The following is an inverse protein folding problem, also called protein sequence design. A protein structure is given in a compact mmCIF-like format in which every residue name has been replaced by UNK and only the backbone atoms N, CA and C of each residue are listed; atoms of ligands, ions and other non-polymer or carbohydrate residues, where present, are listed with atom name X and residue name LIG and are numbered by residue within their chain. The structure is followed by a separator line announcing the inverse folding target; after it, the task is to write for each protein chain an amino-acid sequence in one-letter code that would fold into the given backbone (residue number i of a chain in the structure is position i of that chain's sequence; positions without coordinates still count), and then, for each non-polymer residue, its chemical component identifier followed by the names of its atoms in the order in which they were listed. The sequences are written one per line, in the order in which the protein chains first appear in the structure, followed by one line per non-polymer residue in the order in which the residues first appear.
data_IF_950925804127
#
_entry.id   IF_950925804127
#
_cell.length_a   1.000
_cell.length_b   1.000
_cell.length_c   1.000
_cell.angle_alpha   90.00
_cell.angle_beta   90.00
_cell.angle_gamma   90.00
#
_symmetry.space_group_name_H-M   'P 1'
#
loop_
_entity.id
_entity.type
_entity.pdbx_description
1 polymer ?
#
# COMPACT_ATOMS: atom_id res chain seq x y z
N UNK A 1 20.92 -8.95 -57.43
CA UNK A 1 20.88 -8.66 -55.92
C UNK A 1 19.88 -7.97 -54.91
N UNK A 2 19.84 -8.95 -53.75
CA UNK A 2 19.05 -8.49 -53.00
C UNK A 2 19.14 -7.45 -51.79
N UNK A 3 18.95 -6.55 -51.53
CA UNK A 3 19.34 -5.54 -50.58
C UNK A 3 18.98 -6.23 -49.47
N UNK A 4 19.79 -6.13 -48.52
CA UNK A 4 18.93 -6.90 -46.54
C UNK A 4 18.67 -5.51 -45.81
N UNK A 5 17.56 -5.63 -45.69
CA UNK A 5 16.80 -4.41 -44.63
C UNK A 5 17.61 -5.47 -43.22
N UNK A 6 18.07 -3.85 -42.75
CA UNK A 6 17.94 -4.66 -41.09
C UNK A 6 17.06 -4.41 -40.07
N UNK A 7 16.32 -5.21 -39.50
CA UNK A 7 15.66 -5.63 -38.32
C UNK A 7 16.16 -4.78 -37.45
N UNK A 8 15.67 -3.75 -36.86
CA UNK A 8 15.76 -2.99 -35.28
C UNK A 8 14.32 -3.69 -35.03
N UNK A 9 14.66 -4.66 -34.13
CA UNK A 9 13.67 -4.65 -32.57
C UNK A 9 14.06 -4.34 -31.53
N UNK A 10 13.81 -3.06 -31.12
CA UNK A 10 14.22 -2.38 -29.86
C UNK A 10 13.67 -2.93 -29.17
N UNK A 11 13.80 -4.28 -28.50
CA UNK A 11 13.78 -4.97 -27.32
C UNK A 11 14.00 -3.71 -25.87
N UNK A 12 13.22 -3.09 -25.61
CA UNK A 12 13.09 -2.36 -24.29
C UNK A 12 13.47 -3.00 -23.21
N UNK A 13 14.66 -3.23 -22.61
CA UNK A 13 15.22 -4.26 -21.55
C UNK A 13 14.67 -3.38 -20.17
N UNK A 14 13.72 -3.99 -19.50
CA UNK A 14 13.53 -3.28 -18.49
C UNK A 14 14.64 -3.28 -17.18
N UNK A 15 15.38 -2.49 -16.97
CA UNK A 15 16.63 -1.93 -16.41
C UNK A 15 15.44 -2.32 -14.93
N UNK A 16 15.53 -3.42 -14.13
CA UNK A 16 15.17 -3.61 -12.99
C UNK A 16 15.99 -3.01 -11.77
N UNK A 17 16.40 -1.83 -11.70
CA UNK A 17 17.03 -1.12 -10.55
C UNK A 17 17.26 -1.97 -9.55
N UNK A 18 18.36 -2.48 -9.00
CA UNK A 18 18.33 -3.16 -7.51
C UNK A 18 17.77 -2.20 -6.56
N UNK A 19 16.32 -2.21 -6.02
CA UNK A 19 16.17 -2.06 -4.63
C UNK A 19 17.36 -1.73 -4.28
N UNK A 20 17.92 -0.40 -3.88
CA UNK A 20 18.95 0.08 -2.61
C UNK A 20 18.13 0.06 -1.35
N UNK A 21 18.32 -0.65 -0.55
CA UNK A 21 17.70 -0.88 0.92
C UNK A 21 18.27 0.22 1.69
N UNK A 22 17.91 1.27 1.04
CA UNK A 22 17.99 3.12 1.62
C UNK A 22 16.83 2.32 3.04
N UNK A 23 17.27 2.63 4.26
CA UNK A 23 16.42 2.32 5.64
C UNK A 23 15.75 3.84 5.26
N UNK A 24 14.69 3.87 4.76
CA UNK A 24 13.56 4.61 4.57
C UNK A 24 13.08 4.57 5.83
N UNK A 25 12.82 5.65 6.60
CA UNK A 25 11.85 5.81 7.68
C UNK A 25 10.62 6.37 7.33
N UNK A 26 10.88 7.18 5.95
CA UNK A 26 9.14 7.95 5.75
C UNK A 26 8.85 7.36 5.15
N UNK A 27 7.90 7.09 4.73
CA UNK A 27 6.91 6.85 3.58
C UNK A 27 7.35 7.56 1.98
N UNK A 28 7.64 7.33 1.21
CA UNK A 28 7.69 7.95 -0.02
C UNK A 28 6.12 8.54 -0.56
N UNK A 29 6.53 9.74 -0.57
CA UNK A 29 5.78 10.57 -1.65
C UNK A 29 5.09 10.77 -2.45
N UNK A 30 3.66 10.17 -2.78
CA UNK A 30 2.96 9.77 -4.13
C UNK A 30 2.55 11.03 -4.34
N UNK A 31 2.72 11.64 -4.99
CA UNK A 31 2.35 12.84 -5.29
C UNK A 31 2.65 13.02 -6.94
N UNK A 32 1.30 13.30 -7.95
CA UNK A 32 1.38 14.04 -8.98
C UNK A 32 2.26 15.41 -9.42
N UNK A 33 3.84 14.98 -9.82
CA UNK A 33 4.34 16.42 -9.48
C UNK A 33 4.38 16.90 -11.30
N UNK A 34 4.13 16.20 -12.08
CA UNK A 34 3.68 16.23 -13.52
C UNK A 34 2.63 15.58 -13.88
N UNK A 35 1.79 16.87 -15.32
CA UNK A 35 0.57 16.19 -15.95
C UNK A 35 1.16 15.37 -17.32
N UNK A 36 1.22 14.05 -17.26
CA UNK A 36 1.21 13.68 -18.94
C UNK A 36 -0.23 14.12 -19.32
N UNK A 37 -0.09 15.20 -20.65
CA UNK A 37 -1.32 15.33 -21.54
C UNK A 37 -1.63 13.59 -21.93
N UNK A 38 -2.74 12.54 -21.48
CA UNK A 38 -3.13 11.40 -21.71
C UNK A 38 -3.30 11.42 -22.70
N UNK A 39 -3.15 9.94 -23.96
CA UNK A 39 -4.06 9.23 -24.53
C UNK A 39 -5.75 9.36 -24.48
N UNK A 40 -6.12 10.44 -24.38
CA UNK A 40 -7.39 10.99 -24.59
C UNK A 40 -7.89 10.33 -25.91
N UNK A 41 -9.12 9.81 -26.06
CA UNK A 41 -9.57 9.45 -27.57
C UNK A 41 -9.93 10.51 -28.32
N UNK A 42 -8.78 10.56 -29.27
CA UNK A 42 -9.32 11.94 -30.25
C UNK A 42 -10.13 12.21 -31.18
N UNK A 43 -10.29 13.34 -31.47
CA UNK A 43 -11.58 14.02 -31.24
C UNK A 43 -12.02 12.98 -33.51
N UNK A 44 -13.22 13.04 -33.26
CA UNK A 44 -13.67 12.23 -34.68
C UNK A 44 -13.39 12.45 -35.40
N UNK A 45 -13.17 14.27 -35.85
CA UNK A 45 -12.70 14.64 -36.95
C UNK A 45 -11.55 15.24 -36.60
N UNK A 46 -10.33 15.11 -35.75
CA UNK A 46 -8.80 15.25 -36.07
C UNK A 46 -8.48 13.75 -35.29
N UNK A 47 -7.96 12.72 -35.49
CA UNK A 47 -7.53 11.62 -34.73
C UNK A 47 -5.85 12.39 -33.51
N UNK A 48 -5.20 13.55 -34.33
CA UNK A 48 -4.51 14.07 -33.50
C UNK A 48 -4.39 14.74 -32.60
N UNK A 49 -5.94 15.17 -32.37
CA UNK A 49 -6.10 16.28 -31.13
C UNK A 49 -7.33 15.90 -30.07
N UNK A 50 -7.26 15.93 -28.42
CA UNK A 50 -7.60 15.04 -27.61
C UNK A 50 -8.71 16.11 -27.59
N UNK A 51 -10.00 15.15 -27.20
CA UNK A 51 -11.44 16.26 -26.93
C UNK A 51 -11.53 16.33 -25.43
N UNK A 52 -10.78 17.37 -25.09
CA UNK A 52 -11.18 17.25 -23.16
C UNK A 52 -12.36 18.04 -23.56
N UNK A 53 -13.33 18.34 -24.23
CA UNK A 53 -14.41 19.28 -23.69
C UNK A 53 -15.46 18.32 -23.18
N UNK A 54 -15.12 16.97 -24.57
CA UNK A 54 -16.13 15.88 -23.96
C UNK A 54 -16.28 15.56 -22.62
N UNK A 55 -15.29 15.29 -22.18
CA UNK A 55 -14.42 14.77 -21.03
C UNK A 55 -14.89 15.71 -20.22
N UNK A 56 -15.16 16.54 -19.76
CA UNK A 56 -15.66 17.64 -19.06
C UNK A 56 -13.88 18.05 -18.27
N UNK A 57 -12.75 17.99 -19.15
CA UNK A 57 -11.32 18.28 -17.90
C UNK A 57 -10.86 19.79 -18.46
N UNK A 58 -12.06 19.80 -19.50
CA UNK A 58 -11.49 21.79 -20.01
C UNK A 58 -11.34 22.44 -19.19
N UNK A 59 -12.54 22.96 -17.91
CA UNK A 59 -12.26 23.53 -16.97
C UNK A 59 -11.96 23.32 -15.88
N UNK A 60 -11.12 22.37 -15.73
CA UNK A 60 -10.86 21.67 -13.92
C UNK A 60 -9.59 22.34 -14.11
N UNK A 61 -9.04 22.91 -12.87
CA UNK A 61 -8.21 24.38 -12.95
C UNK A 61 -7.13 23.40 -12.52
N UNK A 62 -5.83 22.93 -13.07
CA UNK A 62 -4.98 22.47 -12.76
C UNK A 62 -4.30 22.05 -11.21
N UNK A 63 -4.27 23.21 -10.62
CA UNK A 63 -3.78 22.94 -9.15
C UNK A 63 -5.37 22.21 -8.91
N UNK A 64 -6.59 22.03 -9.20
CA UNK A 64 -6.82 20.39 -8.28
C UNK A 64 -7.10 19.90 -8.75
N UNK A 65 -6.42 19.19 -10.42
CA UNK A 65 -5.76 17.80 -10.54
C UNK A 65 -4.37 17.56 -10.24
N UNK A 66 -4.01 18.48 -9.51
CA UNK A 66 -2.35 18.13 -8.58
C UNK A 66 -2.39 18.33 -6.89
N UNK A 67 -3.76 18.83 -6.53
CA UNK A 67 -3.77 19.41 -5.03
C UNK A 67 -4.95 18.51 -4.62
N UNK A 68 -5.77 17.76 -5.29
CA UNK A 68 -7.31 16.82 -5.20
C UNK A 68 -6.96 16.13 -3.67
N UNK A 69 -5.93 15.99 -3.40
CA UNK A 69 -5.78 15.25 -2.14
C UNK A 69 -4.68 15.95 -1.01
N UNK A 70 -4.74 15.75 0.24
CA UNK A 70 -3.97 16.44 1.24
C UNK A 70 -2.44 15.64 1.00
N UNK A 71 -1.27 16.63 0.89
CA UNK A 71 0.37 16.05 0.77
C UNK A 71 0.65 15.08 1.93
N UNK A 72 0.06 14.90 3.23
CA UNK A 72 0.44 14.06 4.18
C UNK A 72 -0.56 12.71 4.38
N UNK A 73 -1.90 12.50 3.62
CA UNK A 73 -2.71 11.60 3.33
C UNK A 73 -2.20 10.20 2.72
N UNK A 74 -1.48 10.37 1.52
CA UNK A 74 -0.93 9.45 0.97
C UNK A 74 0.60 8.76 2.35
N UNK A 75 1.17 9.77 3.29
CA UNK A 75 1.90 9.24 4.03
C UNK A 75 1.55 9.10 5.08
N UNK A 76 0.55 9.12 5.26
CA UNK A 76 -0.24 8.64 7.02
C UNK A 76 -0.90 7.21 6.69
N UNK A 77 -1.60 6.95 5.33
CA UNK A 77 -2.28 5.79 4.58
C UNK A 77 -0.89 4.59 4.84
N UNK A 78 -0.15 5.01 4.10
CA UNK A 78 1.70 4.39 4.39
C UNK A 78 2.42 3.76 5.20
N UNK A 79 1.75 4.80 6.40
CA UNK A 79 3.12 5.01 7.51
C UNK A 79 3.10 3.93 8.40
N UNK A 80 1.99 2.66 8.91
CA UNK A 80 2.19 1.28 9.52
C UNK A 80 3.35 0.33 8.24
N UNK A 81 3.00 0.77 7.58
CA UNK A 81 3.87 -0.43 6.15
C UNK A 81 4.76 -0.25 6.56
N UNK A 82 5.53 1.21 6.29
CA UNK A 82 6.79 1.78 6.34
C UNK A 82 7.32 1.33 7.46
N UNK A 83 6.61 1.44 8.79
CA UNK A 83 7.38 1.27 10.16
C UNK A 83 7.54 -0.04 10.25
N UNK A 84 6.37 -0.92 9.88
CA UNK A 84 6.57 -2.48 9.85
C UNK A 84 7.79 -2.94 8.70
N UNK A 85 8.25 -2.51 7.71
CA UNK A 85 8.96 -2.55 6.88
C UNK A 85 10.33 -2.17 7.35
N UNK A 86 10.71 -0.95 7.79
CA UNK A 86 11.81 -0.83 8.55
C UNK A 86 12.35 -1.30 9.65
N UNK A 87 11.29 -1.82 10.39
CA UNK A 87 11.91 -2.66 11.48
C UNK A 87 12.57 -3.93 11.15
N UNK A 88 11.80 -4.58 9.68
CA UNK A 88 11.85 -6.05 9.12
C UNK A 88 13.29 -5.76 8.91
N UNK A 89 14.16 -5.12 8.12
CA UNK A 89 15.37 -4.32 7.81
C UNK A 89 16.05 -4.45 9.22
N UNK A 90 16.04 -3.39 9.76
CA UNK A 90 16.43 -3.49 11.34
C UNK A 90 16.83 -4.95 11.52
N UNK A 91 15.67 -5.88 12.03
CA UNK A 91 16.26 -7.20 12.44
C UNK A 91 17.20 -7.98 11.23
N UNK A 92 16.91 -8.03 9.66
CA UNK A 92 17.91 -8.28 8.66
C UNK A 92 19.09 -7.58 9.19
N UNK A 93 19.42 -6.59 9.40
CA UNK A 93 20.94 -5.66 9.93
C UNK A 93 21.36 -6.44 10.56
N UNK A 94 20.38 -6.63 11.86
CA UNK A 94 21.08 -6.96 13.39
C UNK A 94 21.52 -8.78 13.44
N UNK A 95 20.64 -9.74 12.83
CA UNK A 95 20.47 -10.49 13.17
C UNK A 95 20.44 -11.60 12.04
N UNK A 96 20.44 -10.87 10.86
CA UNK A 96 20.77 -11.48 9.31
C UNK A 96 19.52 -11.96 8.64
N UNK A 97 19.28 -12.54 7.61
CA UNK A 97 18.29 -12.82 6.88
C UNK A 97 17.07 -14.14 7.09
N UNK A 98 17.82 -14.58 8.22
CA UNK A 98 16.64 -15.33 9.08
C UNK A 98 15.33 -15.01 9.92
N UNK A 99 15.38 -14.32 10.90
CA UNK A 99 14.84 -13.23 11.40
C UNK A 99 13.82 -12.92 10.77
N UNK A 100 13.70 -11.73 10.15
CA UNK A 100 12.18 -11.38 8.38
C UNK A 100 11.73 -12.26 8.34
N UNK A 101 12.23 -13.55 7.64
CA UNK A 101 11.27 -14.89 7.40
C UNK A 101 10.39 -15.37 8.56
N UNK A 102 11.72 -15.53 9.51
CA UNK A 102 10.83 -16.25 10.94
C UNK A 102 9.77 -15.16 11.18
N UNK A 103 9.94 -13.79 11.53
CA UNK A 103 9.04 -12.55 11.77
C UNK A 103 7.26 -13.05 10.97
N UNK A 104 8.02 -13.05 9.88
CA UNK A 104 6.05 -13.25 8.68
C UNK A 104 5.73 -14.36 8.78
N UNK A 105 6.08 -15.48 8.59
CA UNK A 105 5.78 -16.65 9.28
C UNK A 105 4.82 -17.00 10.70
N UNK A 106 5.48 -15.75 11.86
CA UNK A 106 5.09 -16.59 12.83
C UNK A 106 3.83 -15.30 12.36
N UNK A 107 3.40 -14.13 12.17
CA UNK A 107 2.42 -13.47 11.92
C UNK A 107 1.36 -13.90 10.99
N UNK A 108 1.85 -15.14 9.98
CA UNK A 108 0.88 -15.59 9.40
C UNK A 108 0.49 -16.77 9.97
N UNK A 109 1.14 -17.21 10.81
CA UNK A 109 0.35 -18.44 11.47
C UNK A 109 -0.47 -18.21 12.38
N UNK A 110 -0.15 -17.16 13.58
CA UNK A 110 -1.23 -16.17 14.33
C UNK A 110 -2.11 -15.54 13.48
N UNK A 111 -2.51 -14.75 12.45
CA UNK A 111 -3.58 -14.37 12.00
C UNK A 111 -4.34 -15.15 11.39
N UNK A 112 -3.38 -17.02 11.21
CA UNK A 112 -4.97 -18.33 11.00
C UNK A 112 -5.22 -18.95 12.05
N UNK A 113 -4.74 -18.55 12.96
CA UNK A 113 -4.94 -19.30 14.15
C UNK A 113 -5.75 -18.53 14.69
N UNK A 114 -5.80 -17.27 15.07
CA UNK A 114 -6.09 -16.21 16.22
C UNK A 114 -7.93 -16.31 16.30
N UNK A 115 -8.29 -16.33 17.52
CA UNK A 115 -9.83 -16.32 17.67
C UNK A 115 -9.85 -15.28 19.29
N UNK A 116 -10.11 -13.72 18.93
CA UNK A 116 -10.53 -13.25 20.26
C UNK A 116 -12.34 -13.10 19.69
N UNK A 117 -13.29 -13.87 20.32
CA UNK A 117 -14.49 -13.69 21.04
C UNK A 117 -15.20 -12.46 21.87
N UNK A 118 -14.36 -11.59 22.66
CA UNK A 118 -14.57 -10.77 23.19
C UNK A 118 -13.99 -9.22 22.53
N UNK A 119 -13.57 -9.35 21.31
CA UNK A 119 -12.97 -8.00 20.59
C UNK A 119 -11.82 -7.95 21.25
N UNK A 120 -11.13 -8.34 22.54
CA UNK A 120 -9.89 -7.92 22.99
C UNK A 120 -8.71 -7.68 21.97
N UNK A 121 -7.86 -6.97 21.75
CA UNK A 121 -6.91 -6.74 21.27
C UNK A 121 -6.25 -8.37 20.62
N UNK A 122 -5.78 -8.32 19.70
CA UNK A 122 -5.32 -10.01 19.17
C UNK A 122 -3.56 -9.80 19.98
N UNK A 123 -3.60 -10.10 21.39
CA UNK A 123 -1.97 -9.87 21.94
C UNK A 123 -0.96 -10.66 21.15
N UNK A 124 -1.13 -11.85 20.68
CA UNK A 124 -0.20 -12.27 19.80
C UNK A 124 0.52 -11.81 18.99
N UNK A 125 -0.97 -10.82 18.20
CA UNK A 125 -0.35 -10.70 16.85
C UNK A 125 0.31 -8.83 17.69
N UNK A 126 -0.26 -8.51 18.52
CA UNK A 126 0.02 -7.09 19.05
C UNK A 126 1.56 -7.24 19.55
N UNK A 127 1.98 -8.42 20.27
CA UNK A 127 3.36 -8.84 20.18
C UNK A 127 4.15 -8.79 19.31
N UNK A 128 3.72 -9.81 18.05
CA UNK A 128 4.77 -9.92 16.82
C UNK A 128 4.52 -8.36 16.52
N UNK A 129 3.69 -7.66 16.04
CA UNK A 129 4.06 -6.78 15.41
C UNK A 129 4.35 -5.73 16.37
N UNK A 130 4.97 -5.58 17.65
CA UNK A 130 5.40 -4.66 19.18
C UNK A 130 4.54 -3.40 19.15
N UNK A 131 3.19 -3.54 18.80
CA UNK A 131 2.21 -2.74 19.45
C UNK A 131 1.63 -3.10 20.54
N UNK A 132 1.90 -3.79 21.38
CA UNK A 132 0.98 -3.95 22.75
C UNK A 132 1.20 -2.65 23.53
N UNK A 133 1.93 -1.64 23.74
CA UNK A 133 2.21 -1.00 23.89
C UNK A 133 1.66 0.60 23.63
N UNK A 134 1.13 0.49 22.30
CA UNK A 134 0.46 1.47 21.63
C UNK A 134 -1.00 1.54 22.63
N UNK A 135 -1.28 2.73 22.42
CA UNK A 135 -2.85 2.59 23.02
C UNK A 135 -3.73 3.77 21.93
N UNK A 136 -4.58 2.78 21.26
CA UNK A 136 -6.00 3.44 20.59
C UNK A 136 -7.02 4.16 21.23
N UNK A 137 -7.88 5.32 20.58
CA UNK A 137 -8.95 5.85 21.45
C UNK A 137 -10.01 4.62 22.35
N UNK A 138 -9.89 3.44 21.11
CA UNK A 138 -11.11 2.72 21.78
C UNK A 138 -10.71 2.06 23.13
N UNK A 139 -9.18 1.81 23.49
CA UNK A 139 -8.68 1.77 24.40
C UNK A 139 -9.10 2.76 25.70
N UNK A 140 -9.36 4.02 25.20
CA UNK A 140 -9.82 4.65 26.54
C UNK A 140 -11.04 4.81 26.36
N UNK A 141 -11.72 4.74 25.66
CA UNK A 141 -13.73 4.77 25.80
C UNK A 141 -13.99 3.53 24.71
N UNK A 142 -13.74 2.69 26.10
CA UNK A 142 -14.41 1.44 25.32
C UNK A 142 -15.88 1.66 24.94
N UNK A 143 -16.69 0.77 23.72
CA UNK A 143 -17.90 0.75 24.16
C UNK A 143 -18.92 0.36 24.53
N UNK A 144 -19.96 0.71 24.82
CA UNK A 144 -20.85 0.24 26.07
C UNK A 144 -20.92 -1.41 25.60
N UNK A 145 -21.04 -1.39 24.45
CA UNK A 145 -21.80 -2.69 23.92
C UNK A 145 -20.80 -3.77 23.95
N UNK A 146 -20.44 -4.65 25.10
CA UNK A 146 -19.73 -6.46 25.34
C UNK A 146 -20.17 -7.38 24.15
N UNK A 147 -19.67 -7.94 23.37
CA UNK A 147 -20.06 -8.57 22.35
C UNK A 147 -20.04 -9.79 22.83
N UNK A 148 -21.27 -10.37 22.50
CA UNK A 148 -22.15 -11.58 22.73
C UNK A 148 -21.07 -12.61 22.10
N UNK A 149 -20.50 -13.24 23.41
CA UNK A 149 -19.29 -14.70 22.85
C UNK A 149 -19.77 -15.85 22.27
N UNK A 150 -21.17 -15.99 23.09
CA UNK A 150 -21.91 -16.85 22.45
C UNK A 150 -22.48 -17.21 20.68
N UNK A 151 -22.44 -16.12 19.96
CA UNK A 151 -22.49 -15.32 19.39
C UNK A 151 -21.63 -15.74 18.36
N UNK A 152 -20.41 -14.94 18.88
CA UNK A 152 -19.19 -14.82 17.91
C UNK A 152 -18.33 -15.93 17.96
N UNK A 153 -18.69 -17.14 19.03
CA UNK A 153 -17.87 -18.44 18.89
C UNK A 153 -19.22 -19.31 17.93
N UNK A 154 -20.14 -19.26 17.67
CA UNK A 154 -21.07 -19.71 16.78
C UNK A 154 -20.79 -19.64 15.44
N UNK A 155 -20.46 -18.22 15.43
CA UNK A 155 -20.27 -17.59 14.11
C UNK A 155 -19.15 -18.14 13.50
N UNK A 156 -17.55 -18.44 14.53
CA UNK A 156 -16.36 -18.89 14.22
C UNK A 156 -16.64 -20.28 13.89
N UNK A 157 -17.02 -21.65 14.76
CA UNK A 157 -17.25 -23.17 14.49
C UNK A 157 -18.84 -23.13 13.35
N UNK A 158 -19.07 -21.87 12.91
CA UNK A 158 -20.03 -22.50 11.24
C UNK A 158 -21.60 -23.10 12.04
N UNK A 159 -21.40 -23.16 13.40
CA UNK A 159 -23.11 -23.81 14.04
C UNK A 159 -23.85 -22.74 13.60
#
# INVERSE_FOLDING_TARGET
MPVLSPRSGETTIASATPTQTAMNIVPPSNRRTALAAGDAPAASAAPALPDVLREQRAARPLAAELADRHPLEARLRDWDACAQRTRLEQYRRIFGAAEPVRRTMELALVRDAEFAPLGAAALHLDVLNNTEASLDWHDVYPDEQLPDVHAAIERNLRL
#
